data_IF_678940710908
#
_entry.id   IF_678940710908
#
_cell.length_a   1.000
_cell.length_b   1.000
_cell.length_c   1.000
_cell.angle_alpha   90.00
_cell.angle_beta   90.00
_cell.angle_gamma   90.00
#
_symmetry.space_group_name_H-M   'P 1'
#
loop_
_entity.id
_entity.type
_entity.pdbx_description
1 polymer ?
#
# COMPACT_ATOMS: atom_id res chain seq x y z
N UNK A 1 -1.00 32.61 2.10
CA UNK A 1 -2.26 31.85 2.29
C UNK A 1 -2.64 30.70 2.98
N UNK A 2 -3.63 30.20 3.39
CA UNK A 2 -4.23 29.44 4.15
C UNK A 2 -4.69 27.79 2.99
N UNK A 3 -4.16 27.04 3.11
CA UNK A 3 -4.33 26.13 2.38
C UNK A 3 -5.85 25.55 2.43
N UNK A 4 -6.28 25.04 1.68
CA UNK A 4 -7.75 24.02 1.73
C UNK A 4 -7.53 22.62 2.23
N UNK A 5 -7.30 22.92 3.36
CA UNK A 5 -7.11 21.31 4.37
C UNK A 5 -8.15 20.76 4.16
N UNK A 6 -9.45 21.08 4.08
CA UNK A 6 -10.41 19.84 3.88
C UNK A 6 -10.36 19.44 2.12
N UNK A 7 -10.17 20.39 1.88
CA UNK A 7 -9.77 19.58 -0.05
C UNK A 7 -9.00 18.63 0.32
N UNK A 8 -8.19 19.10 0.30
CA UNK A 8 -6.54 18.10 0.96
C UNK A 8 -7.32 16.49 1.89
N UNK A 9 -7.68 16.98 2.61
CA UNK A 9 -8.01 15.73 3.43
C UNK A 9 -8.91 14.51 2.20
N UNK A 10 -9.90 15.27 1.75
CA UNK A 10 -11.27 14.84 1.26
C UNK A 10 -10.19 14.07 -0.02
N UNK A 11 -8.94 14.63 -0.93
CA UNK A 11 -8.41 13.96 -2.17
C UNK A 11 -7.84 12.89 -1.00
N UNK A 12 -6.80 13.01 -0.22
CA UNK A 12 -5.95 11.94 0.71
C UNK A 12 -7.03 10.68 0.82
N UNK A 13 -8.39 11.08 1.54
CA UNK A 13 -9.41 10.20 1.74
C UNK A 13 -9.34 9.34 0.59
N UNK A 14 -9.97 10.03 -0.52
CA UNK A 14 -10.40 9.43 -1.93
C UNK A 14 -9.28 8.71 -2.14
N UNK A 15 -7.53 8.68 -2.41
CA UNK A 15 -7.14 8.16 -2.98
C UNK A 15 -6.98 6.55 -2.07
N UNK A 16 -7.24 6.73 -0.75
CA UNK A 16 -6.75 5.87 0.03
C UNK A 16 -7.64 5.09 -0.44
N UNK A 17 -9.13 5.18 0.23
CA UNK A 17 -10.08 4.22 -0.09
C UNK A 17 -10.38 3.59 -1.51
N UNK A 18 -9.94 4.33 -2.45
CA UNK A 18 -9.64 3.94 -4.08
C UNK A 18 -8.31 2.61 -4.32
N UNK A 19 -7.25 2.89 -3.50
CA UNK A 19 -6.47 2.09 -3.28
C UNK A 19 -6.94 0.75 -2.47
N UNK A 20 -7.17 0.88 -1.28
CA UNK A 20 -8.57 -0.19 -0.64
C UNK A 20 -9.33 -0.84 -1.38
N UNK A 21 -10.07 -0.28 -2.18
CA UNK A 21 -11.43 -0.74 -2.86
C UNK A 21 -10.39 -1.83 -3.93
N UNK A 22 -9.47 -1.38 -4.28
CA UNK A 22 -8.86 -2.13 -5.51
C UNK A 22 -7.98 -3.34 -4.57
N UNK A 23 -7.60 -3.49 -3.63
CA UNK A 23 -6.83 -4.22 -3.08
C UNK A 23 -7.93 -5.59 -2.24
N UNK A 24 -9.16 -5.11 -2.08
CA UNK A 24 -10.17 -5.83 -1.73
C UNK A 24 -10.68 -6.65 -2.87
N UNK A 25 -10.49 -6.11 -4.07
CA UNK A 25 -11.54 -6.86 -5.72
C UNK A 25 -9.90 -8.09 -6.28
N UNK A 26 -9.01 -7.56 -5.50
CA UNK A 26 -7.59 -9.09 -5.84
C UNK A 26 -7.84 -9.34 -4.83
N UNK A 27 -8.34 -9.61 -3.68
CA UNK A 27 -8.12 -10.12 -1.96
C UNK A 27 -9.44 -11.30 -2.11
N UNK A 28 -10.64 -10.79 -3.12
CA UNK A 28 -11.63 -11.22 -3.33
C UNK A 28 -11.54 -12.28 -4.18
N UNK A 29 -10.54 -12.19 -5.55
CA UNK A 29 -10.67 -13.01 -6.47
C UNK A 29 -9.58 -14.06 -6.05
N UNK A 30 -8.46 -14.07 -5.35
CA UNK A 30 -7.60 -14.55 -4.86
C UNK A 30 -8.42 -15.79 -3.37
N UNK A 31 -9.43 -15.30 -2.76
CA UNK A 31 -10.30 -16.26 -1.98
C UNK A 31 -11.34 -16.92 -2.80
N UNK A 32 -11.96 -16.49 -4.11
CA UNK A 32 -12.30 -17.28 -4.75
C UNK A 32 -11.76 -18.11 -4.96
N UNK A 33 -10.56 -18.06 -6.07
CA UNK A 33 -9.47 -19.22 -6.62
C UNK A 33 -9.30 -19.95 -5.33
N UNK A 34 -9.10 -19.64 -4.17
CA UNK A 34 -8.85 -20.75 -3.07
C UNK A 34 -9.64 -21.54 -2.48
N UNK A 35 -11.25 -20.59 -2.80
CA UNK A 35 -12.05 -21.90 -2.51
C UNK A 35 -12.72 -22.82 -4.12
N UNK A 36 -12.04 -22.75 -4.90
CA UNK A 36 -12.03 -23.71 -6.51
C UNK A 36 -11.03 -24.61 -6.25
N UNK A 37 -9.81 -24.06 -5.53
CA UNK A 37 -8.42 -24.88 -5.49
C UNK A 37 -9.16 -26.24 -3.99
N UNK A 38 -10.12 -25.72 -3.11
CA UNK A 38 -10.56 -26.54 -2.10
C UNK A 38 -11.55 -27.74 -2.39
N UNK A 39 -12.22 -27.52 -3.64
CA UNK A 39 -12.84 -28.33 -4.39
C UNK A 39 -11.70 -29.81 -4.81
N UNK A 40 -10.83 -29.18 -4.87
CA UNK A 40 -9.91 -30.44 -4.84
C UNK A 40 -10.27 -31.66 -4.08
N UNK A 41 -10.43 -31.65 -2.59
CA UNK A 41 -10.19 -32.46 -1.94
C UNK A 41 -11.61 -33.64 -1.85
N UNK A 42 -12.23 -32.95 -3.08
CA UNK A 42 -13.50 -34.01 -3.18
C UNK A 42 -13.07 -34.74 -4.25
N UNK A 43 -12.24 -34.52 -5.00
CA UNK A 43 -11.84 -35.27 -6.42
C UNK A 43 -10.91 -36.66 -6.01
N UNK A 44 -11.37 -37.67 -6.73
CA UNK A 44 -10.45 -39.14 -6.64
C UNK A 44 -8.68 -38.66 -6.23
N UNK A 45 -8.11 -38.97 -4.86
CA UNK A 45 -6.59 -38.87 -4.59
C UNK A 45 -6.04 -39.57 -5.87
N UNK A 46 -4.85 -38.88 -5.78
CA UNK A 46 -3.14 -39.12 -6.58
C UNK A 46 -2.79 -40.43 -5.85
N UNK A 47 -2.12 -41.28 -6.87
CA UNK A 47 -1.64 -42.46 -6.25
C UNK A 47 -0.01 -42.43 -6.10
N UNK A 48 0.27 -41.46 -7.31
CA UNK A 48 1.75 -40.97 -7.85
C UNK A 48 1.74 -39.41 -7.60
N UNK A 49 2.83 -38.48 -7.87
CA UNK A 49 2.79 -37.33 -7.72
C UNK A 49 2.00 -37.04 -9.21
N UNK A 50 1.91 -35.45 -9.11
CA UNK A 50 1.20 -34.48 -9.69
C UNK A 50 2.16 -34.80 -11.05
N UNK A 51 1.84 -34.69 -12.16
CA UNK A 51 2.78 -34.60 -13.59
C UNK A 51 2.91 -33.43 -13.71
N UNK A 52 4.40 -33.53 -14.23
CA UNK A 52 5.05 -32.02 -14.76
C UNK A 52 4.24 -31.02 -15.01
N UNK A 53 3.19 -31.29 -16.00
CA UNK A 53 2.53 -30.54 -16.93
C UNK A 53 1.26 -29.88 -16.33
N UNK A 54 0.70 -30.12 -15.11
CA UNK A 54 -0.19 -29.99 -13.95
C UNK A 54 0.85 -28.44 -13.32
N UNK A 55 -0.11 -27.28 -13.34
CA UNK A 55 0.01 -26.33 -12.39
C UNK A 55 -0.21 -26.64 -11.21
N UNK A 56 1.00 -26.30 -10.27
CA UNK A 56 1.01 -26.72 -8.77
C UNK A 56 -0.08 -25.91 -8.57
N UNK A 57 -1.10 -24.69 -8.65
CA UNK A 57 -2.27 -24.28 -8.16
C UNK A 57 -3.61 -25.02 -8.63
N UNK A 58 -3.39 -25.87 -9.77
CA UNK A 58 -4.45 -26.82 -10.30
C UNK A 58 -4.74 -27.89 -9.27
N UNK A 59 -3.34 -28.46 -8.57
CA UNK A 59 -3.45 -29.84 -8.10
C UNK A 59 -3.49 -29.14 -6.02
N UNK A 60 -3.81 -27.94 -6.13
CA UNK A 60 -3.65 -27.85 -4.65
C UNK A 60 -5.18 -27.76 -3.64
N UNK A 61 -4.40 -28.58 -2.64
CA UNK A 61 -5.50 -29.12 -2.27
C UNK A 61 -6.06 -30.89 -2.78
N UNK A 62 -5.61 -31.18 -4.20
CA UNK A 62 -6.13 -32.33 -4.06
C UNK A 62 -5.19 -33.52 -3.02
N UNK A 63 -5.98 -34.25 -2.71
CA UNK A 63 -5.61 -35.66 -2.05
C UNK A 63 -4.92 -36.35 -2.60
N UNK A 64 -3.99 -36.97 -1.80
CA UNK A 64 -2.89 -37.84 -2.40
C UNK A 64 -2.86 -38.97 -1.20
N UNK A 65 -1.98 -40.35 -2.09
CA UNK A 65 -1.80 -41.42 -1.23
C UNK A 65 -0.27 -41.84 -1.67
N UNK A 66 0.04 -42.06 -0.66
CA UNK A 66 1.65 -42.78 -1.73
C UNK A 66 2.00 -43.44 -0.11
N UNK A 67 2.87 -44.68 -0.96
CA UNK A 67 3.27 -45.72 -0.22
C UNK A 67 5.17 -45.54 -0.25
N UNK A 68 5.58 -45.84 0.74
CA UNK A 68 7.21 -45.81 1.15
C UNK A 68 7.67 -45.47 2.17
N UNK A 69 8.73 -44.62 2.49
CA UNK A 69 9.35 -44.91 3.85
C UNK A 69 9.91 -43.24 4.12
N UNK A 70 9.72 -42.74 5.41
CA UNK A 70 10.19 -41.60 5.75
C UNK A 70 11.57 -41.49 6.27
N UNK A 71 12.29 -40.49 5.81
CA UNK A 71 13.58 -40.37 6.15
C UNK A 71 13.43 -39.51 7.61
N UNK A 72 13.23 -39.48 8.60
CA UNK A 72 12.81 -38.99 10.31
C UNK A 72 14.49 -38.58 10.56
N UNK A 73 15.89 -38.62 9.89
CA UNK A 73 17.03 -37.77 10.47
C UNK A 73 17.20 -36.91 9.21
N UNK A 74 16.59 -36.88 8.07
CA UNK A 74 16.06 -35.84 7.22
C UNK A 74 15.04 -34.78 7.74
N UNK A 75 14.54 -34.97 8.82
CA UNK A 75 13.25 -34.10 9.36
C UNK A 75 14.00 -33.13 9.68
N UNK A 76 12.86 -31.52 9.00
CA UNK A 76 13.70 -30.39 9.45
C UNK A 76 12.61 -30.12 10.15
N UNK A 77 12.48 -28.74 10.85
CA UNK A 77 11.49 -27.88 11.47
C UNK A 77 10.76 -26.16 11.16
N UNK A 78 9.60 -26.21 11.18
CA UNK A 78 9.14 -24.94 10.57
C UNK A 78 8.58 -23.84 11.37
N UNK A 79 9.06 -22.88 12.09
CA UNK A 79 7.95 -21.76 13.35
C UNK A 79 8.75 -21.06 13.31
N UNK A 80 8.70 -20.39 14.61
CA UNK A 80 7.76 -20.50 15.12
C UNK A 80 6.28 -20.35 14.73
N UNK A 81 5.31 -21.60 14.47
CA UNK A 81 3.72 -21.70 14.03
C UNK A 81 3.06 -22.05 15.71
N UNK A 82 1.71 -21.49 15.33
CA UNK A 82 0.24 -21.59 16.34
C UNK A 82 0.45 -23.31 16.28
N UNK A 83 -0.26 -23.27 17.76
CA UNK A 83 -1.22 -24.72 17.18
C UNK A 83 -2.20 -25.21 16.18
N UNK A 84 -2.38 -25.96 15.62
CA UNK A 84 -3.31 -26.64 14.43
C UNK A 84 -4.90 -26.34 15.52
N UNK A 85 -5.67 -25.26 15.45
CA UNK A 85 -6.60 -25.66 15.50
C UNK A 85 -6.98 -23.96 15.36
N UNK A 86 -8.08 -23.90 14.72
CA UNK A 86 -8.85 -22.42 14.75
C UNK A 86 -9.83 -21.98 16.09
N UNK A 87 -9.51 -22.76 17.03
CA UNK A 87 -10.29 -22.44 18.71
C UNK A 87 -9.14 -21.84 19.17
N UNK A 88 -8.32 -21.99 18.78
CA UNK A 88 -6.65 -21.40 19.20
C UNK A 88 -5.99 -22.52 20.08
N UNK A 89 -5.66 -22.05 21.16
CA UNK A 89 -4.68 -22.71 22.23
C UNK A 89 -5.58 -22.94 23.63
N UNK A 90 -6.02 -23.81 23.92
CA UNK A 90 -6.69 -24.11 25.11
C UNK A 90 -5.85 -24.00 26.11
N UNK A 91 -4.75 -24.26 26.33
CA UNK A 91 -3.90 -24.52 27.67
C UNK A 91 -2.16 -23.76 27.27
N UNK A 92 -1.85 -23.07 28.61
CA UNK A 92 -0.72 -22.45 28.60
C UNK A 92 0.52 -22.81 27.48
N UNK A 93 0.52 -23.65 27.95
CA UNK A 93 1.94 -24.55 26.64
C UNK A 93 1.14 -24.58 25.04
N UNK A 94 0.52 -24.28 24.69
CA UNK A 94 0.08 -24.49 23.92
C UNK A 94 0.26 -22.90 23.07
N UNK A 95 -0.28 -22.18 24.15
CA UNK A 95 0.28 -20.52 23.39
C UNK A 95 1.37 -20.24 23.55
N UNK A 96 1.99 -20.74 23.85
CA UNK A 96 3.74 -21.09 23.67
C UNK A 96 4.10 -21.32 21.94
N UNK A 97 3.66 -21.93 21.28
CA UNK A 97 3.56 -21.96 20.19
C UNK A 97 4.34 -23.24 19.84
N UNK A 98 4.90 -23.60 18.50
CA UNK A 98 5.69 -24.51 18.29
C UNK A 98 6.07 -24.80 16.79
N UNK A 99 6.10 -26.06 16.34
CA UNK A 99 6.99 -26.13 14.86
C UNK A 99 5.93 -27.11 14.19
N UNK A 100 5.74 -27.21 12.93
CA UNK A 100 5.53 -28.09 12.31
C UNK A 100 6.58 -29.00 11.48
N UNK A 101 6.72 -30.04 11.63
CA UNK A 101 7.30 -31.63 10.97
C UNK A 101 7.59 -31.59 9.52
N UNK A 102 8.36 -31.34 8.76
CA UNK A 102 8.69 -31.12 7.55
C UNK A 102 10.00 -32.45 7.04
N UNK A 103 9.18 -34.07 6.87
CA UNK A 103 10.17 -35.16 6.81
C UNK A 103 10.02 -35.32 5.14
N UNK A 104 11.28 -35.23 4.70
CA UNK A 104 12.00 -36.69 3.61
C UNK A 104 10.66 -37.42 3.60
N UNK A 105 9.74 -38.16 2.12
CA UNK A 105 9.75 -39.32 2.15
C UNK A 105 10.01 -39.91 0.50
N UNK A 106 10.60 -41.13 0.68
CA UNK A 106 10.82 -41.86 -0.51
C UNK A 106 9.90 -42.66 -1.24
N UNK A 107 9.11 -42.62 -2.10
CA UNK A 107 8.50 -42.89 -2.63
C UNK A 107 8.48 -44.37 -3.27
N UNK A 108 7.83 -45.55 -2.64
CA UNK A 108 7.77 -47.04 -3.24
C UNK A 108 8.23 -46.83 -5.36
N UNK A 109 8.90 -47.57 -5.35
CA UNK A 109 9.04 -48.11 -7.04
C UNK A 109 9.66 -46.63 -7.57
N UNK A 110 9.47 -45.91 -7.37
CA UNK A 110 10.24 -44.74 -8.03
C UNK A 110 11.46 -44.11 -7.86
N UNK A 111 11.67 -44.65 -6.06
CA UNK A 111 13.22 -43.89 -5.48
C UNK A 111 12.45 -42.45 -5.23
N UNK A 112 12.01 -41.67 -5.75
CA UNK A 112 11.76 -40.21 -6.05
C UNK A 112 11.20 -39.34 -4.79
N UNK A 113 11.68 -38.23 -3.90
CA UNK A 113 11.67 -38.06 -2.51
C UNK A 113 10.30 -36.65 -2.86
N UNK A 114 9.23 -36.81 -1.97
CA UNK A 114 8.69 -35.66 -1.93
C UNK A 114 9.00 -35.21 -0.23
N UNK A 115 8.76 -33.36 0.03
CA UNK A 115 8.46 -33.27 1.49
C UNK A 115 7.50 -33.33 2.05
N UNK A 116 6.85 -33.81 3.56
CA UNK A 116 5.58 -34.12 3.88
C UNK A 116 5.80 -33.04 5.10
N UNK A 117 4.92 -32.41 5.01
CA UNK A 117 4.14 -31.77 6.88
C UNK A 117 3.66 -32.74 7.23
N UNK A 118 4.40 -33.73 8.14
CA UNK A 118 3.90 -34.20 9.17
C UNK A 118 2.77 -34.22 10.37
N UNK A 119 3.10 -32.91 10.46
CA UNK A 119 1.92 -32.31 11.47
C UNK A 119 2.81 -31.63 12.60
N UNK A 120 2.23 -30.76 13.74
CA UNK A 120 3.09 -29.70 14.47
C UNK A 120 3.38 -30.59 15.93
N UNK A 121 4.30 -30.02 16.22
CA UNK A 121 5.02 -30.16 17.17
C UNK A 121 4.95 -29.52 18.75
N UNK A 122 5.27 -29.32 19.79
CA UNK A 122 5.49 -28.10 20.75
C UNK A 122 6.77 -27.64 20.79
N UNK A 123 6.77 -26.35 21.19
CA UNK A 123 8.07 -25.83 20.79
C UNK A 123 8.76 -26.65 21.96
N UNK A 124 9.06 -27.82 23.34
CA UNK A 124 9.44 -27.96 23.67
C UNK A 124 10.47 -29.64 22.62
N UNK A 125 10.09 -29.83 21.94
CA UNK A 125 10.51 -30.54 20.65
C UNK A 125 11.65 -30.52 19.57
N UNK A 126 11.43 -28.71 19.95
CA UNK A 126 12.77 -28.14 18.96
C UNK A 126 14.07 -28.14 19.91
N UNK A 127 13.92 -28.55 20.91
CA UNK A 127 15.24 -27.50 21.73
C UNK A 127 16.37 -28.70 21.25
N UNK A 128 15.99 -29.92 21.19
CA UNK A 128 17.03 -30.67 20.84
C UNK A 128 16.56 -32.28 20.02
N UNK A 129 17.70 -33.05 18.96
CA UNK A 129 16.87 -33.25 18.31
C UNK A 129 16.41 -34.82 18.83
N UNK A 130 17.43 -34.86 20.01
CA UNK A 130 16.85 -36.19 21.32
C UNK A 130 15.79 -36.23 21.34
N UNK A 131 14.99 -35.00 21.85
CA UNK A 131 13.87 -35.42 21.76
C UNK A 131 12.54 -34.78 20.68
N UNK A 132 13.15 -34.11 19.67
CA UNK A 132 12.35 -34.13 18.06
C UNK A 132 11.62 -36.00 17.72
N UNK A 133 12.62 -36.70 17.70
CA UNK A 133 13.02 -38.34 17.56
C UNK A 133 11.78 -38.88 18.24
N UNK A 134 11.35 -38.54 19.72
CA UNK A 134 10.15 -39.43 20.91
C UNK A 134 9.02 -38.85 19.91
N UNK A 135 8.84 -37.66 18.79
CA UNK A 135 7.72 -37.69 18.53
C UNK A 135 7.30 -37.74 17.09
N UNK A 136 8.37 -38.47 16.45
CA UNK A 136 8.55 -38.73 15.03
C UNK A 136 9.50 -40.00 14.70
N UNK A 137 10.28 -40.69 15.61
CA UNK A 137 10.57 -41.52 15.50
C UNK A 137 12.16 -41.84 14.67
N UNK A 138 12.93 -42.92 14.43
CA UNK A 138 14.10 -42.48 13.99
C UNK A 138 14.72 -43.42 13.17
N UNK A 139 15.61 -43.45 12.41
CA UNK A 139 15.84 -44.19 10.71
C UNK A 139 14.29 -43.60 9.88
N UNK A 140 14.64 -45.14 8.86
CA UNK A 140 13.84 -45.03 7.99
C UNK A 140 12.51 -45.94 8.27
N UNK A 141 11.22 -44.95 8.85
CA UNK A 141 10.08 -45.79 8.78
C UNK A 141 8.91 -45.96 7.33
N UNK A 142 9.27 -47.45 7.56
CA UNK A 142 8.02 -47.35 6.37
C UNK A 142 6.67 -46.82 6.42
N UNK A 143 6.23 -46.47 5.76
CA UNK A 143 4.42 -45.79 5.93
C UNK A 143 4.02 -45.40 4.62
N UNK A 144 2.38 -44.81 4.81
CA UNK A 144 1.67 -44.36 3.89
C UNK A 144 1.21 -43.01 4.00
N UNK A 145 2.24 -41.80 3.45
CA UNK A 145 1.25 -40.36 3.35
C UNK A 145 0.13 -40.91 2.44
N UNK A 146 -0.63 -39.85 3.70
CA UNK A 146 -2.26 -39.63 3.33
C UNK A 146 -2.67 -38.62 3.42
N UNK A 147 -2.88 -37.47 2.46
CA UNK A 147 -2.87 -36.02 3.36
C UNK A 147 -3.35 -35.69 1.83
N UNK A 148 -3.27 -33.60 1.49
CA UNK A 148 -3.57 -33.17 0.51
C UNK A 148 -1.74 -32.39 0.07
N UNK A 149 -2.34 -32.02 -1.35
CA UNK A 149 -1.16 -31.29 -2.04
C UNK A 149 -1.17 -29.64 -1.21
N UNK A 150 -0.02 -29.40 -1.64
CA UNK A 150 0.12 -27.47 -0.73
C UNK A 150 1.25 -26.98 -1.48
N UNK A 151 0.85 -25.66 -2.22
CA UNK A 151 2.02 -25.50 -2.74
C UNK A 151 2.64 -24.40 -1.41
N UNK A 152 3.98 -24.03 -1.86
CA UNK A 152 5.62 -23.49 -0.82
C UNK A 152 4.53 -21.99 -0.72
N UNK A 153 5.30 -22.05 0.78
CA UNK A 153 5.42 -20.58 1.65
C UNK A 153 6.20 -19.89 1.23
N UNK A 154 5.97 -18.43 0.87
CA UNK A 154 6.56 -17.35 0.96
C UNK A 154 6.62 -16.22 2.63
N UNK A 155 7.02 -16.19 2.70
CA UNK A 155 7.35 -15.27 4.05
C UNK A 155 7.31 -13.63 2.78
N UNK A 156 6.52 -12.81 2.82
CA UNK A 156 6.40 -12.05 2.37
C UNK A 156 7.35 -10.68 2.48
N UNK A 157 8.19 -10.23 1.72
CA UNK A 157 9.27 -9.10 1.72
C UNK A 157 8.69 -7.80 2.18
N UNK A 158 9.37 -7.29 2.35
CA UNK A 158 9.31 -5.87 2.80
C UNK A 158 8.85 -4.63 1.36
N UNK A 159 7.83 -4.18 0.40
CA UNK A 159 7.74 -3.04 -0.23
C UNK A 159 9.05 -2.06 -0.59
N UNK A 160 9.98 -2.18 0.08
CA UNK A 160 10.79 -1.47 0.35
C UNK A 160 12.07 -1.86 0.27
N UNK A 161 12.48 -3.25 0.71
CA UNK A 161 13.60 -4.53 0.39
C UNK A 161 13.53 -5.42 0.24
N UNK A 162 12.39 -5.99 -0.83
CA UNK A 162 12.36 -6.82 -1.53
C UNK A 162 12.32 -8.43 -0.41
N UNK A 163 12.18 -9.48 -1.14
CA UNK A 163 11.93 -11.01 -0.61
C UNK A 163 12.79 -11.04 0.78
N UNK A 164 12.26 -11.70 1.81
CA UNK A 164 12.98 -11.92 2.68
C UNK A 164 14.12 -12.89 2.39
N UNK A 165 15.72 -13.05 2.93
CA UNK A 165 16.35 -14.07 2.66
C UNK A 165 16.08 -15.41 3.26
N UNK A 166 15.03 -15.63 4.44
CA UNK A 166 14.62 -16.69 5.13
C UNK A 166 13.79 -17.50 4.42
N UNK A 167 13.32 -17.00 3.23
CA UNK A 167 13.19 -17.93 2.08
C UNK A 167 13.87 -18.79 1.23
N UNK A 168 15.39 -18.50 1.35
CA UNK A 168 16.16 -19.19 1.08
C UNK A 168 17.10 -20.45 1.52
N UNK A 169 17.42 -20.24 2.79
CA UNK A 169 17.61 -21.46 3.79
C UNK A 169 16.97 -21.36 5.19
N UNK A 170 17.31 -22.77 6.41
CA UNK A 170 17.31 -22.63 7.29
C UNK A 170 17.92 -20.96 8.29
N UNK A 171 17.21 -20.95 9.40
CA UNK A 171 18.13 -19.39 10.07
C UNK A 171 18.76 -20.26 11.51
N UNK A 172 18.34 -20.96 11.53
CA UNK A 172 19.40 -21.87 12.63
C UNK A 172 20.13 -23.47 12.36
N UNK A 173 21.32 -23.52 12.76
CA UNK A 173 21.91 -24.77 12.34
C UNK A 173 21.13 -26.13 13.16
N UNK A 174 19.92 -25.89 13.50
CA UNK A 174 19.05 -27.03 13.88
C UNK A 174 18.76 -27.52 12.69
N UNK A 175 18.28 -26.99 11.98
CA UNK A 175 17.10 -27.38 10.37
C UNK A 175 16.12 -26.60 10.83
N UNK A 176 15.80 -25.66 11.36
CA UNK A 176 14.69 -24.43 11.86
C UNK A 176 14.47 -23.81 10.84
N UNK A 177 13.23 -23.67 9.63
CA UNK A 177 13.39 -22.79 8.37
C UNK A 177 11.86 -21.82 9.46
N UNK A 178 11.98 -20.43 8.93
CA UNK A 178 10.63 -19.64 9.38
C UNK A 178 9.23 -20.14 8.19
N UNK A 179 9.93 -20.50 6.71
CA UNK A 179 9.15 -20.56 5.46
C UNK A 179 9.00 -21.98 5.26
N UNK A 180 8.22 -22.85 4.72
CA UNK A 180 7.85 -23.67 3.79
C UNK A 180 8.38 -23.83 2.51
N UNK A 181 9.62 -24.05 2.30
CA UNK A 181 10.26 -23.96 1.07
C UNK A 181 10.89 -25.86 0.42
N UNK A 182 9.62 -26.50 -0.09
CA UNK A 182 9.77 -28.01 -0.22
C UNK A 182 11.15 -28.04 -1.47
N UNK A 183 11.30 -27.00 -2.02
CA UNK A 183 12.59 -27.74 -3.28
C UNK A 183 13.60 -27.06 -2.59
N UNK A 184 13.95 -26.12 -1.35
CA UNK A 184 15.26 -25.35 -1.13
C UNK A 184 15.35 -26.45 0.27
N UNK A 185 14.81 -27.12 0.87
CA UNK A 185 14.55 -28.06 2.10
C UNK A 185 14.80 -29.77 1.29
N UNK A 186 14.54 -29.87 0.01
CA UNK A 186 15.27 -31.18 -0.51
C UNK A 186 16.63 -30.99 -1.19
N UNK A 187 17.20 -29.79 -1.50
CA UNK A 187 18.44 -29.75 -1.66
C UNK A 187 19.15 -29.42 -0.47
N UNK A 188 19.11 -28.88 0.70
CA UNK A 188 20.12 -29.01 1.78
C UNK A 188 19.54 -30.20 2.19
N UNK A 189 18.42 -31.56 2.38
CA UNK A 189 18.69 -32.70 2.18
C UNK A 189 19.76 -33.08 1.68
N UNK A 190 19.13 -33.40 0.50
CA UNK A 190 20.20 -33.75 -0.37
C UNK A 190 21.83 -33.65 -0.40
N UNK A 191 22.33 -32.23 -0.08
CA UNK A 191 23.77 -31.66 -0.39
C UNK A 191 24.02 -32.46 1.21
N UNK A 192 23.06 -32.66 2.33
CA UNK A 192 23.38 -33.02 3.89
C UNK A 192 23.69 -34.70 3.38
N UNK A 193 23.03 -35.55 2.76
CA UNK A 193 22.93 -36.91 2.60
C UNK A 193 23.82 -37.90 1.55
N UNK A 194 24.02 -36.72 0.13
CA UNK A 194 25.31 -37.57 -0.62
C UNK A 194 25.95 -36.65 -0.65
N UNK A 195 26.37 -35.20 -0.58
CA UNK A 195 27.28 -34.14 -0.26
C UNK A 195 26.65 -33.08 -1.30
N UNK A 196 27.88 -32.08 -1.44
CA UNK A 196 27.53 -30.80 -2.66
C UNK A 196 27.68 -31.37 -3.74
N UNK A 197 28.65 -31.83 -3.94
CA UNK A 197 29.39 -32.39 -5.24
C UNK A 197 27.95 -33.00 -5.68
N UNK A 198 27.40 -33.99 -5.48
CA UNK A 198 26.71 -34.83 -6.15
C UNK A 198 25.08 -34.55 -6.16
N UNK A 199 24.70 -32.96 -5.94
CA UNK A 199 23.54 -31.96 -5.44
C UNK A 199 22.97 -32.48 -6.90
N UNK A 200 23.19 -32.14 -7.87
CA UNK A 200 22.68 -31.96 -9.57
C UNK A 200 21.79 -33.49 -9.48
N UNK A 201 23.09 -34.49 -9.46
CA UNK A 201 22.47 -36.31 -9.80
C UNK A 201 21.70 -36.30 -8.62
N UNK A 202 22.00 -36.03 -7.54
CA UNK A 202 20.86 -35.92 -6.86
C UNK A 202 19.20 -35.50 -6.95
N UNK A 203 18.94 -33.96 -7.27
CA UNK A 203 17.86 -33.42 -7.52
C UNK A 203 17.49 -34.35 -8.86
N UNK A 204 18.48 -34.72 -9.74
CA UNK A 204 17.59 -35.07 -11.67
C UNK A 204 17.34 -36.69 -10.72
N UNK A 205 17.74 -37.74 -10.48
CA UNK A 205 17.35 -38.58 -9.57
C UNK A 205 16.43 -38.82 -8.87
N UNK A 206 16.18 -37.96 -7.61
CA UNK A 206 15.37 -38.04 -6.65
C UNK A 206 14.08 -36.82 -6.74
N UNK A 207 13.79 -36.05 -8.27
CA UNK A 207 13.23 -35.00 -7.94
C UNK A 207 13.35 -33.99 -6.99
N UNK A 208 12.76 -32.89 -7.28
CA UNK A 208 12.49 -31.95 -6.22
C UNK A 208 10.95 -30.97 -6.75
N UNK A 209 10.72 -30.46 -5.87
CA UNK A 209 9.05 -30.09 -5.78
C UNK A 209 9.29 -28.46 -5.01
N UNK A 210 8.10 -27.52 -6.03
CA UNK A 210 7.96 -26.53 -5.78
C UNK A 210 6.68 -26.77 -4.25
N UNK A 211 6.06 -28.13 -4.05
CA UNK A 211 4.82 -28.42 -3.42
C UNK A 211 5.68 -29.35 -2.26
N UNK A 212 4.67 -29.58 -1.27
CA UNK A 212 4.60 -30.32 -0.06
C UNK A 212 3.25 -31.11 0.11
N UNK A 213 3.59 -32.21 0.56
CA UNK A 213 2.12 -32.87 1.06
C UNK A 213 2.03 -32.92 2.55
N UNK A 214 0.77 -32.28 2.70
CA UNK A 214 0.08 -31.93 3.92
C UNK A 214 -0.61 -32.60 4.71
N UNK A 215 -0.29 -34.07 5.99
CA UNK A 215 -0.47 -34.90 6.47
C UNK A 215 -1.80 -34.12 7.20
N UNK A 216 -3.47 -34.69 7.30
CA UNK A 216 -3.92 -34.54 7.71
C UNK A 216 -4.89 -35.73 8.43
N UNK A 217 -5.94 -35.25 9.72
CA UNK A 217 -5.96 -36.64 10.49
C UNK A 217 -7.03 -36.90 9.76
N UNK A 218 -8.01 -36.85 9.52
CA UNK A 218 -9.54 -37.79 8.76
C UNK A 218 -8.09 -38.33 7.67
N UNK A 219 -7.27 -38.35 7.65
CA UNK A 219 -6.93 -39.28 6.07
C UNK A 219 -5.59 -39.97 6.68
N UNK A 220 -4.69 -39.38 7.63
CA UNK A 220 -2.98 -40.56 7.94
C UNK A 220 -4.20 -41.76 8.70
N UNK A 221 -2.60 -42.43 8.83
CA UNK A 221 -2.47 -43.79 9.20
C UNK A 221 -2.21 -43.45 10.74
N UNK A 222 -1.67 -44.55 11.49
CA UNK A 222 -0.78 -44.88 12.72
C UNK A 222 0.59 -44.34 13.06
N UNK A 223 0.62 -43.60 12.31
CA UNK A 223 2.43 -43.33 12.15
C UNK A 223 2.35 -41.79 13.60
N UNK A 224 1.52 -41.82 14.30
CA UNK A 224 1.22 -40.74 15.58
C UNK A 224 1.96 -41.99 16.83
N UNK A 225 2.70 -41.04 17.66
CA UNK A 225 3.40 -41.37 18.96
C UNK A 225 2.92 -40.95 19.90
N UNK A 226 2.28 -41.69 21.05
CA UNK A 226 1.63 -41.57 22.43
C UNK A 226 2.75 -40.70 23.16
N UNK A 227 2.95 -39.25 23.29
CA UNK A 227 4.11 -38.61 23.94
C UNK A 227 3.14 -37.30 25.40
N UNK A 228 3.96 -37.34 26.09
CA UNK A 228 3.15 -37.32 27.74
C UNK A 228 1.50 -37.35 27.76
N UNK A 229 0.79 -38.16 27.02
CA UNK A 229 -0.44 -38.69 27.21
C UNK A 229 -0.98 -38.14 26.15
N UNK A 230 -0.47 -37.71 25.01
CA UNK A 230 -1.24 -37.36 23.82
C UNK A 230 -0.64 -38.00 22.78
N UNK A 231 -1.49 -37.78 21.68
CA UNK A 231 -0.64 -38.54 19.87
C UNK A 231 -0.53 -37.18 19.81
N UNK A 232 1.20 -37.16 19.06
CA UNK A 232 2.02 -36.39 17.54
C UNK A 232 2.41 -37.07 16.69
N UNK A 233 3.15 -36.50 15.63
CA UNK A 233 2.52 -35.16 15.65
C UNK A 233 1.35 -34.56 15.46
N UNK A 234 0.85 -33.45 15.78
CA UNK A 234 -0.53 -32.94 15.72
C UNK A 234 -0.87 -32.51 14.64
N UNK A 235 -1.82 -33.00 13.72
CA UNK A 235 -2.37 -32.48 12.35
C UNK A 235 -3.96 -31.74 12.47
N UNK A 236 -3.87 -31.36 11.22
CA UNK A 236 -5.35 -30.37 11.24
C UNK A 236 -6.06 -31.83 10.51
N UNK A 237 -7.49 -31.49 10.91
CA UNK A 237 -8.87 -31.66 10.14
C UNK A 237 -8.91 -31.47 8.52
N UNK A 238 -9.37 -31.99 8.03
CA UNK A 238 -10.11 -31.54 6.72
C UNK A 238 -10.56 -30.12 6.36
N UNK A 239 -11.56 -30.09 7.71
CA UNK A 239 -12.69 -28.41 7.66
C UNK A 239 -12.02 -27.71 8.31
N UNK A 240 -10.65 -28.21 8.90
CA UNK A 240 -9.92 -27.20 10.01
C UNK A 240 -8.78 -26.52 8.55
N UNK A 241 -8.20 -27.48 7.78
CA UNK A 241 -7.55 -26.97 6.75
C UNK A 241 -7.97 -26.18 5.05
N UNK A 242 -8.90 -26.70 5.26
CA UNK A 242 -10.38 -25.74 4.44
C UNK A 242 -10.95 -25.04 4.83
N UNK A 243 -11.00 -24.51 5.70
CA UNK A 243 -11.50 -23.03 6.52
C UNK A 243 -10.87 -21.91 6.35
N UNK A 244 -11.95 -20.54 5.99
CA UNK A 244 -11.91 -19.46 5.03
C UNK A 244 -12.18 -18.13 6.19
N UNK A 245 -12.15 -18.04 7.45
CA UNK A 245 -12.49 -16.70 8.18
C UNK A 245 -12.86 -15.69 7.33
N UNK A 246 -12.64 -14.90 5.98
CA UNK A 246 -13.53 -13.90 5.85
C UNK A 246 -13.52 -14.82 3.84
N UNK A 247 -15.04 -14.66 3.75
CA UNK A 247 -15.29 -15.36 2.39
C UNK A 247 -15.36 -14.26 1.23
N UNK A 248 -15.41 -14.80 0.14
CA UNK A 248 -15.31 -13.94 -1.12
C UNK A 248 -16.65 -12.70 -0.66
N UNK A 249 -17.99 -13.02 -0.01
CA UNK A 249 -18.67 -12.11 0.05
C UNK A 249 -18.40 -11.29 1.09
N UNK A 250 -17.75 -11.48 1.76
CA UNK A 250 -17.46 -10.42 3.00
C UNK A 250 -16.37 -9.42 2.17
N UNK A 251 -15.43 -10.11 1.68
CA UNK A 251 -14.48 -8.84 0.37
C UNK A 251 -15.97 -7.92 -0.32
N UNK A 252 -16.76 -8.50 -0.92
CA UNK A 252 -17.61 -7.68 -1.82
C UNK A 252 -18.16 -7.18 -0.82
N UNK A 253 -18.80 -7.05 0.30
CA UNK A 253 -19.39 -6.11 1.20
C UNK A 253 -18.06 -4.60 1.56
N UNK A 254 -16.85 -5.12 1.50
CA UNK A 254 -15.40 -4.35 1.65
C UNK A 254 -15.52 -3.43 0.44
N UNK A 255 -15.31 -4.08 -0.99
CA UNK A 255 -15.28 -3.56 -2.29
C UNK A 255 -16.74 -2.46 -2.29
N UNK A 256 -17.75 -2.41 -2.02
CA UNK A 256 -19.03 -1.45 -1.71
C UNK A 256 -18.37 -0.22 -0.64
N UNK A 257 -18.36 -0.25 0.40
CA UNK A 257 -17.96 -0.07 1.46
C UNK A 257 -17.00 1.24 1.04
N UNK A 258 -15.56 0.73 0.26
CA UNK A 258 -14.51 1.82 0.27
C UNK A 258 -14.93 2.24 -1.18
N UNK A 259 -15.49 1.70 -2.39
CA UNK A 259 -16.18 2.65 -3.77
C UNK A 259 -16.96 4.17 -2.96
N UNK A 260 -17.90 3.61 -2.10
CA UNK A 260 -18.91 4.49 -1.43
C UNK A 260 -18.14 5.79 -0.59
N UNK A 261 -16.97 5.05 -0.11
CA UNK A 261 -16.20 6.26 0.68
C UNK A 261 -15.80 6.50 -0.21
N UNK A 262 -14.98 6.25 -1.37
CA UNK A 262 -14.13 7.45 -2.36
C UNK A 262 -15.26 7.78 -3.24
N UNK A 263 -16.37 7.79 -3.32
CA UNK A 263 -17.47 8.86 -4.17
C UNK A 263 -17.78 9.73 -3.72
N UNK A 264 -18.42 9.31 -2.14
CA UNK A 264 -18.77 10.60 -0.82
C UNK A 264 -17.40 11.63 -0.77
N UNK A 265 -16.10 10.74 -0.54
CA UNK A 265 -14.89 11.95 0.16
C UNK A 265 -14.56 13.04 -1.45
N UNK A 266 -14.55 11.96 -3.15
CA UNK A 266 -14.36 13.02 -4.43
C UNK A 266 -15.79 13.92 -4.08
N UNK A 267 -17.02 14.00 -3.99
CA UNK A 267 -18.21 14.63 -3.79
C UNK A 267 -17.45 15.66 -2.59
N UNK A 268 -17.44 15.45 -1.55
CA UNK A 268 -16.72 16.84 -0.45
C UNK A 268 -15.66 17.34 -1.27
N UNK A 269 -14.73 17.07 -2.00
CA UNK A 269 -13.12 17.62 -2.75
C UNK A 269 -14.06 18.67 -3.67
N UNK A 270 -15.08 18.17 -4.60
CA UNK A 270 -15.55 19.14 -5.26
C UNK A 270 -16.32 20.36 -5.30
N UNK A 271 -16.68 19.88 -3.98
CA UNK A 271 -17.78 21.19 -3.55
C UNK A 271 -16.73 22.35 -2.78
N UNK A 272 -15.62 21.67 -2.15
CA UNK A 272 -14.78 22.38 -1.61
C UNK A 272 -13.85 23.11 -3.03
N UNK A 273 -13.74 22.40 -4.06
CA UNK A 273 -13.04 23.19 -5.03
C UNK A 273 -13.98 24.04 -5.90
N UNK A 274 -15.14 23.76 -5.69
CA UNK A 274 -15.95 24.78 -5.99
C UNK A 274 -16.18 25.99 -5.32
N UNK A 275 -16.25 26.26 -4.16
CA UNK A 275 -16.30 27.10 -2.87
C UNK A 275 -15.01 27.64 -3.10
N UNK A 276 -13.83 27.02 -3.64
CA UNK A 276 -12.22 27.70 -3.68
C UNK A 276 -12.32 28.71 -4.64
N UNK A 277 -13.18 28.58 -5.88
CA UNK A 277 -13.25 29.07 -7.03
C UNK A 277 -14.13 30.43 -6.78
N UNK A 278 -15.27 30.39 -6.14
CA UNK A 278 -16.32 31.44 -5.39
C UNK A 278 -15.44 32.07 -4.72
N UNK A 279 -14.58 32.12 -4.26
CA UNK A 279 -13.53 32.69 -3.17
C UNK A 279 -12.75 33.56 -4.17
N UNK A 280 -11.90 32.95 -4.84
CA UNK A 280 -11.12 33.82 -5.70
C UNK A 280 -11.69 34.80 -6.71
N UNK A 281 -13.07 34.58 -7.42
CA UNK A 281 -14.01 35.43 -7.72
C UNK A 281 -14.50 36.66 -7.00
N UNK A 282 -14.59 36.32 -5.61
CA UNK A 282 -15.30 37.29 -4.85
C UNK A 282 -14.07 38.41 -4.71
N UNK A 283 -12.83 37.73 -4.44
CA UNK A 283 -11.56 38.10 -4.67
C UNK A 283 -11.12 39.49 -5.60
N UNK A 284 -11.36 38.66 -6.68
CA UNK A 284 -11.23 39.12 -8.14
C UNK A 284 -11.97 40.76 -7.99
N UNK A 285 -13.19 40.78 -7.85
CA UNK A 285 -14.01 41.33 -7.34
C UNK A 285 -13.92 42.56 -7.12
N UNK A 286 -13.73 42.41 -5.15
CA UNK A 286 -13.08 43.52 -4.20
C UNK A 286 -11.42 43.87 -4.46
N UNK A 287 -10.50 42.96 -5.11
CA UNK A 287 -9.60 44.03 -5.93
C UNK A 287 -9.75 44.69 -6.76
N UNK A 288 -10.66 44.77 -7.75
CA UNK A 288 -11.06 45.60 -8.65
C UNK A 288 -11.83 46.91 -8.46
N UNK A 289 -12.36 46.59 -7.16
CA UNK A 289 -13.58 48.01 -6.43
C UNK A 289 -12.05 48.87 -5.16
N UNK A 290 -11.28 47.89 -5.08
CA UNK A 290 -10.00 48.53 -4.22
C UNK A 290 -9.60 49.61 -5.36
N UNK A 291 -8.84 49.03 -6.64
CA UNK A 291 -7.94 49.62 -7.09
C UNK A 291 -8.97 50.78 -8.21
N UNK A 292 -10.13 50.47 -8.16
CA UNK A 292 -11.06 51.57 -8.61
C UNK A 292 -11.13 52.82 -7.36
N UNK A 293 -11.27 52.29 -6.29
CA UNK A 293 -11.43 53.71 -5.24
C UNK A 293 -9.92 54.56 -4.83
N UNK A 294 -8.78 53.42 -5.28
CA UNK A 294 -7.32 54.41 -5.13
C UNK A 294 -7.22 54.69 -6.37
N UNK A 295 -7.81 54.26 -7.35
CA UNK A 295 -7.58 55.87 -8.85
C UNK A 295 -7.87 56.83 -8.46
N UNK A 296 -9.54 57.04 -7.94
CA UNK A 296 -10.34 58.00 -7.94
C UNK A 296 -9.68 59.29 -6.79
N UNK A 297 -9.11 58.46 -5.55
CA UNK A 297 -8.54 58.98 -4.29
C UNK A 297 -7.28 59.89 -5.06
N UNK A 298 -6.48 59.20 -6.11
CA UNK A 298 -5.60 59.66 -6.78
C UNK A 298 -5.59 61.12 -7.57
N UNK A 299 -6.78 61.04 -8.55
CA UNK A 299 -7.33 61.70 -9.47
C UNK A 299 -7.67 63.34 -8.23
N UNK A 300 -8.29 62.76 -6.84
CA UNK A 300 -9.18 63.89 -6.29
C UNK A 300 -8.26 64.39 -6.11
N UNK A 301 -7.24 63.79 -5.49
CA UNK A 301 -5.63 64.33 -4.72
C UNK A 301 -4.86 65.11 -5.71
N UNK A 302 -4.37 64.81 -6.65
CA UNK A 302 -4.11 65.78 -8.17
C UNK A 302 -5.19 66.92 -8.19
N UNK A 303 -6.37 66.55 -7.95
CA UNK A 303 -7.46 67.84 -8.40
C UNK A 303 -6.97 68.76 -6.99
N UNK A 304 -7.25 68.55 -6.21
CA UNK A 304 -7.25 69.32 -4.95
C UNK A 304 -5.69 69.90 -4.82
N UNK A 305 -3.84 69.13 -5.27
CA UNK A 305 -3.42 69.59 -5.25
C UNK A 305 -3.21 71.13 -6.54
N UNK A 306 -4.05 70.69 -7.56
CA UNK A 306 -3.97 72.02 -8.69
C UNK A 306 -4.61 73.13 -7.98
N UNK A 307 -5.78 73.05 -7.33
CA UNK A 307 -7.04 74.02 -6.71
C UNK A 307 -5.78 74.64 -5.63
N UNK A 308 -5.13 74.32 -4.78
CA UNK A 308 -4.14 75.01 -4.06
C UNK A 308 -3.05 75.79 -4.41
N UNK A 309 -2.55 75.31 -5.38
CA UNK A 309 -1.38 75.68 -6.51
C UNK A 309 -1.95 76.92 -7.11
N UNK A 310 -3.56 76.75 -7.76
CA UNK A 310 -4.18 77.75 -8.45
C UNK A 310 -4.37 78.97 -7.16
N UNK A 311 -4.77 78.97 -6.13
CA UNK A 311 -5.33 79.77 -4.87
C UNK A 311 -4.01 80.21 -4.81
N UNK A 312 -2.72 79.46 -4.71
CA UNK A 312 -1.18 80.70 -4.38
C UNK A 312 -0.73 81.11 -5.56
N UNK A 313 -1.49 81.02 -6.79
CA UNK A 313 -0.68 81.81 -7.94
C UNK A 313 -1.79 83.06 -7.64
N UNK A 314 -3.21 82.71 -7.54
CA UNK A 314 -4.01 84.15 -7.08
C UNK A 314 -3.66 84.87 -6.30
N UNK A 315 -3.02 84.23 -4.74
CA UNK A 315 -2.39 85.28 -3.96
C UNK A 315 -1.30 85.81 -4.30
N UNK A 316 -0.30 85.33 -4.83
CA UNK A 316 0.75 86.01 -5.71
C UNK A 316 0.24 86.81 -6.40
N UNK A 317 -0.71 86.98 -7.62
CA UNK A 317 -1.00 87.96 -8.50
C UNK A 317 -1.82 89.20 -7.68
N UNK A 318 -2.88 88.94 -6.44
CA UNK A 318 -3.20 89.77 -5.40
C UNK A 318 -2.23 90.65 -4.73
N UNK A 319 -1.30 90.17 -4.34
CA UNK A 319 0.05 90.75 -3.55
C UNK A 319 0.74 91.40 -4.50
N UNK A 320 1.09 90.85 -5.76
CA UNK A 320 1.85 91.41 -6.56
C UNK A 320 0.78 92.95 -7.32
N UNK A 321 -0.66 92.94 -6.74
CA UNK A 321 -1.28 94.30 -7.92
C UNK A 321 -1.43 95.16 -6.01
N UNK A 322 -1.42 94.39 -5.45
CA UNK A 322 -1.36 95.35 -4.27
C UNK A 322 0.03 96.29 -4.19
N UNK A 323 1.14 95.24 -4.48
CA UNK A 323 2.68 96.23 -4.54
C UNK A 323 2.38 97.35 -5.46
N UNK A 324 2.02 96.92 -7.12
CA UNK A 324 1.94 97.95 -7.78
C UNK A 324 0.66 98.74 -7.45
N UNK A 325 -0.47 98.71 -6.64
CA UNK A 325 -0.81 99.88 -6.08
C UNK A 325 -0.38 100.83 -5.38
N UNK A 326 0.46 100.24 -4.62
CA UNK A 326 1.19 100.83 -3.50
C UNK A 326 2.43 101.75 -4.28
N UNK A 327 2.97 101.25 -5.53
CA UNK A 327 4.05 102.16 -6.64
C UNK A 327 3.56 103.11 -7.10
N UNK A 328 1.84 103.01 -7.54
CA UNK A 328 1.41 103.78 -7.94
C UNK A 328 1.11 105.75 -7.53
N UNK A 329 1.56 105.65 -6.27
CA UNK A 329 0.91 106.66 -5.45
C UNK A 329 2.25 107.31 -5.51
N UNK A 330 3.38 107.72 -4.98
CA UNK A 330 4.62 108.06 -5.66
C UNK A 330 5.40 108.45 -6.67
N UNK A 331 4.58 109.68 -7.42
CA UNK A 331 5.45 110.41 -8.57
C UNK A 331 4.78 111.28 -9.19
N UNK A 332 5.34 112.28 -8.77
CA UNK A 332 5.30 113.60 -9.30
C UNK A 332 5.54 114.41 -10.93
N UNK A 333 4.39 115.52 -11.07
CA UNK A 333 4.37 116.02 -12.45
C UNK A 333 5.26 116.68 -12.86
N UNK A 334 5.23 117.39 -14.08
CA UNK A 334 5.20 118.78 -14.68
C UNK A 334 6.43 118.65 -16.22
N UNK A 335 6.08 119.69 -16.73
CA UNK A 335 5.12 119.97 -17.84
C UNK A 335 5.27 120.13 -19.40
N UNK A 336 4.15 120.38 -20.19
CA UNK A 336 4.15 120.99 -21.36
C UNK A 336 5.19 120.93 -22.44
N UNK A 337 4.97 121.06 -23.85
CA UNK A 337 3.58 120.98 -24.68
C UNK A 337 3.75 120.11 -25.87
N UNK A 338 3.30 119.73 -27.23
CA UNK A 338 2.83 121.07 -27.96
C UNK A 338 1.47 120.36 -28.94
N UNK A 339 1.09 121.36 -29.71
CA UNK A 339 0.40 121.44 -31.19
C UNK A 339 0.57 120.06 -32.00
N UNK A 340 -1.05 119.61 -32.40
CA UNK A 340 -1.52 119.96 -33.95
C UNK A 340 -1.21 118.57 -34.92
N UNK A 341 -1.54 117.95 -35.76
CA UNK A 341 -3.17 117.89 -36.17
C UNK A 341 -3.40 117.01 -36.89
N UNK A 342 -5.42 117.05 -37.17
CA UNK A 342 -6.08 116.11 -37.97
C UNK A 342 -5.15 115.06 -39.46
N UNK A 343 -5.38 114.39 -39.84
CA UNK A 343 -6.84 113.26 -39.85
C UNK A 343 -6.20 112.17 -40.07
N UNK A 344 -7.39 110.93 -40.59
CA UNK A 344 -9.03 110.79 -40.71
C UNK A 344 -9.16 109.58 -41.49
N UNK A 345 -10.30 108.99 -41.59
CA UNK A 345 -10.89 107.86 -42.35
C UNK A 345 -10.70 106.44 -41.81
N UNK A 346 -11.47 105.32 -41.16
CA UNK A 346 -13.00 105.10 -42.05
C UNK A 346 -12.70 103.76 -42.95
N UNK A 347 -13.70 102.58 -42.59
CA UNK A 347 -13.36 101.34 -43.79
C UNK A 347 -13.05 100.27 -42.21
N UNK A 348 -13.91 99.69 -41.62
CA UNK A 348 -15.20 98.97 -41.74
C UNK A 348 -14.93 97.67 -42.75
N UNK A 349 -16.19 96.68 -42.59
CA UNK A 349 -17.12 95.59 -43.39
C UNK A 349 -16.59 94.13 -42.59
N UNK A 350 -17.30 93.49 -42.61
CA UNK A 350 -17.40 91.90 -42.25
C UNK A 350 -17.82 91.18 -43.33
N UNK A 351 -16.74 90.01 -43.22
CA UNK A 351 -17.40 88.90 -43.57
C UNK A 351 -16.36 87.37 -43.16
N UNK A 352 -16.81 86.79 -42.48
CA UNK A 352 -17.51 85.93 -42.95
C UNK A 352 -17.55 84.75 -44.00
N UNK A 353 -17.02 83.64 -43.62
CA UNK A 353 -17.13 82.20 -44.03
C UNK A 353 -17.21 81.33 -42.76
#
# INVERSE_FOLDING_TARGET
MRPDYMGVMFLCTSVMSFNAGIWQIFRRSQKKQLMENHKNVEKSPLTDLPPENATVNECEFRRVRLDGSFDNEGSCLVGPRSIPSYRGAANEDESRGGFLVMTPFEIANTGAFVMVNRGWVPIDAGKHRTILKQYIGEGFAPGQVRGILRKEEFIGGSLFWGSSPDNEGPVAADLSWLAMRPWNMAMAYYSRRWGADHLKESAEKHGAHHYFVEMLEDFSGDDQRMVRGRAWPRRREVDEATYVHLTPVVHTMYIIFWFSVTAGSLYGMLRCWRRQQDIFALRKLANKQSMHLETRRQEEAQAYMKAVEEVERLKRISAAAAAAAQIGIDKPAAPAHTERTVSGGRGDSRSRK
#
